data_IF_416114200644
#
_entry.id   IF_416114200644
#
_cell.length_a   1.000
_cell.length_b   1.000
_cell.length_c   1.000
_cell.angle_alpha   90.00
_cell.angle_beta   90.00
_cell.angle_gamma   90.00
#
_symmetry.space_group_name_H-M   'P 1'
#
loop_
_entity.id
_entity.type
_entity.pdbx_description
1 polymer ?
#
# COMPACT_ATOMS: atom_id res chain seq x y z
N UNK A 1 -28.01 -26.01 9.09
CA UNK A 1 -27.72 -24.97 9.90
C UNK A 1 -28.68 -25.21 11.96
N UNK A 2 -27.56 -25.12 12.65
CA UNK A 2 -28.28 -25.51 13.72
C UNK A 2 -28.48 -23.84 14.91
N UNK A 3 -27.77 -23.24 14.23
CA UNK A 3 -27.35 -21.26 15.06
C UNK A 3 -27.01 -20.69 14.33
N UNK A 4 -27.57 -19.06 14.63
CA UNK A 4 -26.95 -18.46 14.30
C UNK A 4 -26.83 -17.55 14.94
N UNK A 5 -25.92 -16.67 14.80
CA UNK A 5 -25.41 -15.66 15.84
C UNK A 5 -24.40 -14.40 14.77
N UNK A 6 -25.21 -13.62 14.63
CA UNK A 6 -24.62 -12.70 13.30
C UNK A 6 -24.25 -13.40 12.44
N UNK A 7 -22.78 -12.90 12.29
CA UNK A 7 -21.93 -13.41 11.10
C UNK A 7 -21.53 -14.75 11.05
N UNK A 8 -21.82 -15.49 12.87
CA UNK A 8 -21.36 -16.62 12.72
C UNK A 8 -22.57 -17.91 12.59
N UNK A 9 -22.08 -19.14 11.96
CA UNK A 9 -23.52 -20.15 11.54
C UNK A 9 -22.77 -21.08 12.24
N UNK A 10 -24.10 -21.86 13.10
CA UNK A 10 -23.43 -23.40 13.69
C UNK A 10 -23.82 -24.46 12.66
N UNK A 11 -23.19 -25.24 11.84
CA UNK A 11 -23.43 -26.43 10.97
C UNK A 11 -23.44 -27.86 11.88
N UNK A 12 -24.29 -28.39 11.89
CA UNK A 12 -24.23 -30.32 11.95
C UNK A 12 -23.86 -30.90 10.92
N UNK A 13 -22.98 -31.96 10.66
CA UNK A 13 -22.53 -32.74 10.30
C UNK A 13 -22.60 -34.40 10.55
N UNK A 14 -23.22 -35.31 9.73
CA UNK A 14 -22.59 -36.69 10.18
C UNK A 14 -20.87 -36.95 10.87
N UNK A 15 -20.78 -37.67 11.91
CA UNK A 15 -19.35 -37.59 12.55
C UNK A 15 -18.55 -37.92 11.39
N UNK A 16 -18.85 -38.67 10.48
CA UNK A 16 -18.09 -39.16 9.72
C UNK A 16 -17.46 -38.50 8.51
N UNK A 17 -18.48 -37.56 8.67
CA UNK A 17 -18.27 -36.27 7.36
C UNK A 17 -17.76 -34.45 7.88
N UNK A 18 -17.18 -34.64 8.85
CA UNK A 18 -16.99 -33.13 9.49
C UNK A 18 -16.09 -32.60 8.67
N UNK A 19 -16.61 -31.87 8.08
CA UNK A 19 -15.50 -29.99 7.22
C UNK A 19 -14.38 -29.84 8.47
N UNK A 20 -12.75 -29.76 7.52
CA UNK A 20 -11.94 -29.47 7.88
C UNK A 20 -12.15 -28.21 8.42
N UNK A 21 -11.46 -27.63 9.02
CA UNK A 21 -11.27 -25.63 9.55
C UNK A 21 -10.58 -24.95 8.18
N UNK A 22 -11.16 -23.85 7.87
CA UNK A 22 -10.91 -23.25 6.55
C UNK A 22 -11.65 -23.66 5.30
N UNK A 23 -12.41 -25.23 5.73
CA UNK A 23 -13.30 -25.25 4.94
C UNK A 23 -14.19 -24.66 3.90
N UNK A 24 -14.57 -24.59 2.91
CA UNK A 24 -15.35 -23.38 2.37
C UNK A 24 -16.88 -24.78 2.45
N UNK A 25 -18.12 -24.04 2.67
CA UNK A 25 -19.36 -24.39 2.89
C UNK A 25 -20.37 -23.64 1.93
N UNK A 26 -21.20 -23.97 1.63
CA UNK A 26 -22.38 -23.67 0.90
C UNK A 26 -24.16 -23.87 1.62
N UNK A 27 -24.06 -22.92 2.03
CA UNK A 27 -26.00 -22.70 1.79
C UNK A 27 -26.80 -22.60 0.75
N UNK A 28 -27.16 -24.07 0.46
CA UNK A 28 -27.87 -24.58 -0.87
C UNK A 28 -29.42 -23.55 -1.10
N UNK A 29 -30.08 -23.54 -0.01
CA UNK A 29 -31.49 -22.41 -0.31
C UNK A 29 -30.78 -20.55 -0.50
N UNK A 30 -29.94 -20.11 -0.46
CA UNK A 30 -29.33 -18.75 -0.33
C UNK A 30 -27.97 -18.75 -0.81
N UNK A 31 -27.24 -19.67 -2.35
CA UNK A 31 -25.90 -19.64 -1.94
C UNK A 31 -24.65 -19.25 -1.00
N UNK A 32 -25.28 -18.52 0.34
CA UNK A 32 -24.11 -17.73 0.90
C UNK A 32 -22.88 -19.19 1.11
N UNK A 33 -21.85 -18.40 1.46
CA UNK A 33 -20.57 -19.45 1.54
C UNK A 33 -20.33 -18.96 2.88
N UNK A 34 -19.53 -19.94 3.63
CA UNK A 34 -19.62 -20.33 4.57
C UNK A 34 -18.11 -20.83 4.84
N UNK A 35 -17.30 -19.93 6.08
CA UNK A 35 -16.01 -21.01 6.21
C UNK A 35 -15.71 -21.30 7.45
N UNK A 36 -15.53 -22.27 7.29
CA UNK A 36 -15.21 -23.27 8.75
C UNK A 36 -13.86 -22.66 10.11
N UNK A 37 -14.34 -22.12 11.08
CA UNK A 37 -13.51 -21.71 11.77
C UNK A 37 -12.95 -22.50 13.12
N UNK A 38 -13.83 -23.48 13.08
CA UNK A 38 -14.24 -24.34 14.65
C UNK A 38 -14.59 -25.19 14.82
N UNK A 39 -13.89 -26.59 15.18
CA UNK A 39 -14.82 -28.08 15.19
C UNK A 39 -15.33 -27.96 16.87
N UNK A 40 -16.64 -27.39 17.06
CA UNK A 40 -17.05 -27.85 18.61
C UNK A 40 -17.45 -29.07 18.84
N UNK A 41 -17.03 -30.32 18.25
CA UNK A 41 -17.41 -31.36 18.59
C UNK A 41 -18.91 -32.22 18.50
N UNK A 42 -19.34 -33.29 18.52
CA UNK A 42 -20.36 -33.86 18.08
C UNK A 42 -21.22 -33.54 16.97
N UNK A 43 -20.47 -33.43 15.99
CA UNK A 43 -20.56 -32.90 14.48
C UNK A 43 -20.73 -31.68 14.34
N UNK A 44 -20.71 -31.06 14.96
CA UNK A 44 -21.03 -29.38 14.88
C UNK A 44 -19.75 -28.82 14.59
N UNK A 45 -19.61 -27.69 13.78
CA UNK A 45 -18.83 -26.76 13.26
C UNK A 45 -19.09 -25.59 13.04
N UNK A 46 -18.29 -24.01 13.71
CA UNK A 46 -19.01 -22.94 13.91
C UNK A 46 -17.66 -22.16 12.41
N UNK A 47 -18.95 -21.59 12.18
CA UNK A 47 -18.74 -21.21 10.67
C UNK A 47 -18.52 -19.49 10.52
N UNK A 48 -18.15 -18.87 9.75
CA UNK A 48 -18.16 -17.27 9.61
C UNK A 48 -18.79 -17.32 8.30
N UNK A 49 -19.94 -16.26 8.07
CA UNK A 49 -20.32 -16.15 6.62
C UNK A 49 -19.51 -15.14 5.60
N UNK A 50 -19.32 -15.17 4.58
CA UNK A 50 -18.90 -14.36 3.42
C UNK A 50 -20.10 -13.81 2.99
N UNK A 51 -21.11 -13.22 3.37
CA UNK A 51 -22.10 -12.79 2.79
C UNK A 51 -23.28 -12.04 4.16
N UNK A 52 -24.10 -11.63 3.35
CA UNK A 52 -25.33 -11.35 4.27
C UNK A 52 -26.24 -12.58 4.73
N UNK A 53 -26.46 -12.55 6.17
CA UNK A 53 -26.97 -13.31 6.93
C UNK A 53 -28.20 -13.58 6.88
N UNK A 54 -28.92 -12.09 6.82
CA UNK A 54 -30.54 -11.72 7.06
C UNK A 54 -31.41 -12.64 5.96
N UNK A 55 -32.47 -13.27 6.68
CA UNK A 55 -32.96 -14.52 5.95
C UNK A 55 -32.61 -16.44 6.41
N UNK A 56 -31.44 -15.68 6.89
CA UNK A 56 -31.01 -16.93 7.01
C UNK A 56 -31.62 -17.94 8.26
N UNK A 57 -32.37 -19.01 8.35
CA UNK A 57 -32.60 -19.47 9.70
C UNK A 57 -32.56 -21.04 9.63
N UNK A 58 -32.49 -21.71 10.76
CA UNK A 58 -32.22 -23.11 11.50
C UNK A 58 -33.26 -23.83 10.16
N UNK A 59 -32.24 -25.01 10.11
CA UNK A 59 -32.65 -26.23 9.68
C UNK A 59 -32.29 -25.87 7.85
N UNK A 60 -31.74 -25.12 7.37
CA UNK A 60 -31.06 -25.02 6.09
C UNK A 60 -30.22 -26.01 5.76
N UNK A 61 -29.88 -26.78 4.77
CA UNK A 61 -28.95 -27.64 4.66
C UNK A 61 -28.04 -26.41 3.74
N UNK A 62 -26.13 -27.13 4.16
CA UNK A 62 -25.03 -26.88 3.72
C UNK A 62 -24.77 -28.07 3.28
N UNK A 63 -24.04 -27.46 2.44
CA UNK A 63 -23.20 -28.73 1.01
C UNK A 63 -21.88 -28.62 1.41
N UNK A 64 -21.01 -29.45 1.30
CA UNK A 64 -19.14 -29.04 1.83
C UNK A 64 -18.88 -29.02 0.64
N UNK A 65 -17.83 -28.06 0.16
CA UNK A 65 -17.11 -28.17 -0.89
C UNK A 65 -15.61 -29.23 -1.26
N UNK A 66 -15.48 -29.90 -0.25
CA UNK A 66 -14.19 -30.29 0.07
C UNK A 66 -12.88 -29.42 -0.22
N UNK A 67 -12.81 -28.21 -0.18
CA UNK A 67 -11.64 -27.32 -0.39
C UNK A 67 -11.96 -26.10 0.21
N UNK A 68 -11.03 -25.16 0.53
CA UNK A 68 -11.19 -23.79 1.18
C UNK A 68 -11.48 -22.91 0.18
N UNK A 69 -11.70 -21.23 0.33
CA UNK A 69 -12.18 -20.43 -0.63
C UNK A 69 -11.53 -20.29 -0.95
N UNK A 70 -11.58 -20.77 -2.67
CA UNK A 70 -10.62 -20.17 -3.95
C UNK A 70 -11.44 -19.74 -4.89
N UNK A 71 -10.43 -18.67 -5.08
CA UNK A 71 -10.36 -16.82 -6.24
C UNK A 71 -9.70 -17.88 -7.67
N UNK A 72 -10.42 -16.49 -8.61
CA UNK A 72 -10.03 -16.41 -9.87
C UNK A 72 -8.22 -16.29 -9.89
N UNK A 73 -7.60 -16.38 -10.47
CA UNK A 73 -5.80 -15.96 -10.55
C UNK A 73 -6.07 -16.07 -11.82
N UNK A 74 -4.88 -14.94 -12.11
CA UNK A 74 -4.14 -14.64 -13.29
C UNK A 74 -4.57 -13.42 -14.21
N UNK A 75 -4.34 -13.31 -15.72
CA UNK A 75 -4.44 -12.31 -16.48
C UNK A 75 -5.64 -12.06 -16.30
N UNK A 76 -6.93 -12.80 -16.56
CA UNK A 76 -8.15 -12.91 -16.82
C UNK A 76 -8.67 -11.46 -15.56
N UNK A 77 -7.91 -11.46 -14.21
CA UNK A 77 -8.54 -10.42 -13.13
C UNK A 77 -7.92 -9.17 -13.35
N UNK A 78 -7.49 -8.92 -14.35
CA UNK A 78 -6.91 -7.45 -14.62
C UNK A 78 -7.59 -6.59 -15.11
N UNK A 79 -8.08 -5.56 -14.80
CA UNK A 79 -8.66 -4.31 -14.47
C UNK A 79 -10.41 -4.87 -14.15
N UNK A 80 -10.22 -5.80 -13.51
CA UNK A 80 -11.58 -6.29 -12.66
C UNK A 80 -11.54 -6.01 -11.31
N UNK A 81 -12.84 -5.79 -10.95
CA UNK A 81 -13.08 -5.58 -9.76
C UNK A 81 -13.76 -6.76 -9.25
N UNK A 82 -13.63 -7.19 -7.91
CA UNK A 82 -14.19 -8.57 -7.50
C UNK A 82 -14.52 -8.70 -6.33
N UNK A 83 -15.18 -9.85 -5.49
CA UNK A 83 -15.65 -9.36 -4.15
C UNK A 83 -14.74 -10.61 -3.38
N UNK A 84 -15.15 -10.72 -1.69
CA UNK A 84 -13.90 -11.76 -1.38
C UNK A 84 -13.52 -12.88 -1.82
N UNK A 85 -14.91 -13.62 -2.57
CA UNK A 85 -14.60 -14.71 -3.15
C UNK A 85 -14.30 -14.63 -4.67
N UNK A 86 -14.02 -13.55 -5.45
CA UNK A 86 -13.45 -13.43 -6.54
C UNK A 86 -14.57 -13.13 -7.56
N UNK A 87 -15.70 -12.82 -7.44
CA UNK A 87 -17.11 -12.67 -7.96
C UNK A 87 -16.61 -11.03 -8.67
N UNK A 88 -16.65 -10.91 -9.89
CA UNK A 88 -16.66 -9.42 -10.72
C UNK A 88 -18.13 -8.56 -9.79
N UNK A 89 -17.84 -7.53 -9.75
CA UNK A 89 -18.77 -6.33 -8.91
C UNK A 89 -18.65 -5.45 -9.59
N UNK A 90 -18.30 -4.92 -11.19
CA UNK A 90 -18.09 -4.49 -12.09
C UNK A 90 -18.77 -4.12 -13.58
N UNK A 91 -19.49 -4.98 -13.18
CA UNK A 91 -20.94 -5.19 -14.33
C UNK A 91 -20.26 -5.75 -15.47
N UNK A 92 -19.15 -5.96 -16.03
CA UNK A 92 -18.33 -5.96 -17.04
C UNK A 92 -18.49 -7.79 -17.15
N UNK A 93 -19.31 -8.49 -16.90
CA UNK A 93 -19.50 -9.81 -17.31
C UNK A 93 -18.67 -11.18 -16.37
N UNK A 94 -18.45 -11.87 -16.56
CA UNK A 94 -18.26 -13.17 -15.93
C UNK A 94 -16.28 -12.77 -16.14
N UNK A 95 -15.49 -13.26 -14.95
CA UNK A 95 -13.74 -13.76 -15.29
C UNK A 95 -13.64 -14.68 -15.51
N UNK A 96 -13.13 -14.75 -16.36
CA UNK A 96 -12.55 -16.50 -17.32
C UNK A 96 -12.10 -17.15 -16.08
N UNK A 97 -12.85 -18.25 -15.80
CA UNK A 97 -12.22 -19.14 -14.50
C UNK A 97 -11.34 -20.00 -14.76
N UNK A 98 -10.51 -20.22 -15.73
CA UNK A 98 -9.22 -21.27 -16.17
C UNK A 98 -8.66 -21.95 -14.67
N UNK A 99 -7.96 -20.56 -13.75
CA UNK A 99 -7.52 -21.26 -12.87
C UNK A 99 -7.77 -20.61 -11.35
N UNK A 100 -8.28 -21.51 -10.76
CA UNK A 100 -8.08 -21.10 -9.14
C UNK A 100 -7.35 -21.01 -8.23
N UNK A 101 -7.17 -20.37 -7.22
CA UNK A 101 -6.27 -20.32 -6.15
C UNK A 101 -6.85 -20.71 -4.76
N UNK A 102 -6.85 -21.65 -3.68
CA UNK A 102 -6.84 -21.34 -2.59
C UNK A 102 -6.18 -20.00 -1.76
N UNK A 103 -7.12 -19.15 -1.03
CA UNK A 103 -6.73 -18.17 -0.38
C UNK A 103 -6.28 -18.26 0.93
N UNK A 104 -6.23 -19.51 1.63
CA UNK A 104 -5.68 -20.25 2.55
C UNK A 104 -3.95 -21.14 2.04
N UNK A 105 -2.62 -20.32 1.66
CA UNK A 105 -1.47 -20.67 1.73
C UNK A 105 -0.64 -20.77 2.86
N UNK A 106 0.17 -21.81 2.81
CA UNK A 106 1.59 -21.46 3.56
C UNK A 106 2.25 -20.56 3.05
N UNK A 107 3.16 -19.82 3.81
CA UNK A 107 4.18 -18.73 3.17
C UNK A 107 4.90 -19.69 2.15
N UNK A 108 5.85 -19.23 1.16
CA UNK A 108 7.36 -19.67 0.82
C UNK A 108 8.20 -20.29 1.37
N UNK A 109 8.97 -21.70 1.00
CA UNK A 109 9.92 -22.47 1.57
C UNK A 109 10.96 -22.05 1.91
N UNK A 110 11.80 -21.73 2.48
CA UNK A 110 13.37 -21.51 2.82
C UNK A 110 13.93 -21.07 1.96
N UNK A 111 13.60 -22.36 1.30
CA UNK A 111 14.76 -22.77 0.22
C UNK A 111 14.22 -21.91 -1.14
N UNK A 112 13.15 -21.41 -1.00
CA UNK A 112 12.02 -21.04 -2.20
C UNK A 112 12.41 -19.29 -2.88
N UNK A 113 12.64 -18.63 -1.46
CA UNK A 113 12.99 -17.24 -0.91
C UNK A 113 14.08 -16.73 -1.55
N UNK A 114 14.42 -15.48 -2.31
CA UNK A 114 15.05 -14.62 -2.59
C UNK A 114 15.62 -14.18 -1.55
N UNK A 115 17.52 -13.98 -1.00
CA UNK A 115 17.68 -13.36 -0.29
C UNK A 115 18.59 -11.70 -0.80
N UNK A 116 17.57 -11.68 -1.87
CA UNK A 116 18.15 -10.44 -2.79
C UNK A 116 17.53 -9.13 -1.78
N UNK A 117 19.04 -8.30 -1.51
CA UNK A 117 19.18 -6.97 -1.58
C UNK A 117 18.75 -6.16 -2.44
N UNK A 118 17.94 -6.23 -3.51
CA UNK A 118 17.76 -5.65 -4.18
C UNK A 118 16.73 -4.40 -3.85
N UNK A 119 16.95 -2.97 -4.63
CA UNK A 119 16.18 -2.01 -4.11
C UNK A 119 15.27 -1.81 -5.39
N UNK A 120 13.73 -1.75 -5.04
CA UNK A 120 12.78 -1.81 -6.35
C UNK A 120 12.73 0.15 -6.39
N UNK A 121 13.41 0.71 -7.35
CA UNK A 121 13.43 1.82 -8.07
C UNK A 121 11.92 2.48 -8.60
N UNK A 122 11.25 3.54 -7.66
CA UNK A 122 9.64 4.13 -7.71
C UNK A 122 9.76 5.00 -8.59
N UNK A 123 10.78 5.47 -9.12
CA UNK A 123 11.10 6.78 -9.86
C UNK A 123 10.41 8.11 -9.37
N UNK A 124 10.55 8.11 -7.94
CA UNK A 124 9.70 9.17 -6.44
C UNK A 124 11.00 10.08 -6.27
N UNK A 125 11.71 10.75 -6.25
CA UNK A 125 13.02 11.48 -5.45
C UNK A 125 13.16 11.22 -4.11
N UNK A 126 12.03 11.49 -3.79
CA UNK A 126 11.93 12.11 -1.89
C UNK A 126 11.86 10.08 -1.53
N UNK A 127 10.90 9.15 -2.20
CA UNK A 127 11.14 7.88 -1.40
C UNK A 127 12.11 7.14 -2.10
N UNK A 128 13.07 7.11 -2.89
CA UNK A 128 13.89 6.80 -3.88
C UNK A 128 15.17 7.04 -2.63
N UNK A 129 15.17 8.20 -2.40
CA UNK A 129 16.36 9.17 -1.91
C UNK A 129 16.58 8.23 -0.38
N UNK A 130 15.26 8.88 0.50
CA UNK A 130 15.11 8.67 1.84
C UNK A 130 14.74 7.96 2.66
N UNK A 131 13.63 7.05 1.80
CA UNK A 131 13.30 5.75 1.85
C UNK A 131 13.16 4.61 1.31
N UNK A 132 14.43 4.27 0.86
CA UNK A 132 13.62 3.44 -0.90
C UNK A 132 13.63 1.95 0.09
N UNK A 133 12.58 1.58 -1.07
CA UNK A 133 11.76 0.32 -1.03
C UNK A 133 12.68 -0.99 -0.84
N UNK A 134 12.89 -1.93 -0.22
CA UNK A 134 12.85 -3.48 -0.81
C UNK A 134 12.13 -4.24 -1.85
N UNK A 135 12.83 -4.66 -2.90
CA UNK A 135 11.84 -5.60 -3.29
C UNK A 135 11.67 -6.67 -2.73
N UNK A 136 9.84 -6.82 -2.66
CA UNK A 136 9.55 -8.01 -1.72
C UNK A 136 9.65 -7.80 -0.53
N UNK A 137 9.66 -6.05 -0.25
CA UNK A 137 9.64 -5.58 1.00
C UNK A 137 8.27 -5.53 1.47
N UNK A 138 7.80 -4.77 2.61
CA UNK A 138 6.99 -4.45 3.49
C UNK A 138 6.82 -2.72 3.71
N UNK A 139 6.13 -2.21 3.05
CA UNK A 139 6.20 -0.70 3.33
C UNK A 139 5.06 0.14 3.86
N UNK A 140 5.02 0.63 5.05
CA UNK A 140 3.17 1.39 5.79
C UNK A 140 3.80 2.67 5.11
N UNK A 141 2.20 2.69 4.30
CA UNK A 141 2.14 3.96 4.01
C UNK A 141 1.19 5.00 5.32
N UNK A 142 2.07 5.88 5.75
CA UNK A 142 1.30 6.54 6.69
C UNK A 142 0.66 7.90 6.74
N UNK A 143 -0.38 8.15 6.81
CA UNK A 143 -0.68 9.85 6.65
C UNK A 143 -2.08 9.60 6.74
N UNK A 144 -2.52 11.16 7.35
CA UNK A 144 -4.08 11.53 7.27
C UNK A 144 -5.10 11.89 6.12
N UNK A 145 -6.17 11.94 6.29
CA UNK A 145 -6.93 12.61 5.21
C UNK A 145 -6.41 13.72 4.73
N UNK A 146 -6.98 13.53 2.72
CA UNK A 146 -6.69 14.60 1.86
C UNK A 146 -5.13 15.13 1.77
N UNK A 147 -3.80 13.86 2.00
CA UNK A 147 -2.52 14.30 2.53
C UNK A 147 -1.75 13.53 0.54
N UNK A 148 -2.73 12.94 0.30
CA UNK A 148 -2.36 12.07 -1.71
C UNK A 148 -1.93 10.76 -1.67
N UNK A 149 -2.29 10.48 -0.25
CA UNK A 149 -2.16 8.67 -0.27
C UNK A 149 -2.36 7.56 -1.61
N UNK A 150 -3.71 7.92 -2.22
CA UNK A 150 -4.29 7.42 -3.39
C UNK A 150 -3.80 8.09 -4.58
N UNK A 151 -3.23 9.16 -5.23
CA UNK A 151 -2.64 9.66 -6.15
C UNK A 151 -1.04 9.01 -5.91
N UNK A 152 -0.40 9.10 -4.70
CA UNK A 152 0.87 8.25 -4.42
C UNK A 152 0.81 6.79 -5.01
N UNK A 153 -0.04 5.99 -4.14
CA UNK A 153 -0.63 4.75 -5.22
C UNK A 153 -0.88 4.61 -6.13
N UNK A 154 -1.50 5.35 -6.72
CA UNK A 154 -1.69 5.71 -8.05
C UNK A 154 -0.65 5.70 -9.20
N UNK A 155 0.33 6.65 -8.48
CA UNK A 155 1.61 6.98 -9.29
C UNK A 155 2.79 5.21 -9.15
N UNK A 156 2.79 5.01 -8.25
CA UNK A 156 3.32 3.48 -7.58
C UNK A 156 3.09 2.67 -9.05
N UNK A 157 1.98 2.16 -8.66
CA UNK A 157 0.65 1.53 -9.72
C UNK A 157 1.58 2.08 -11.42
N UNK A 158 1.63 2.70 -11.48
CA UNK A 158 1.96 3.54 -13.49
C UNK A 158 3.33 3.51 -13.36
N UNK A 159 4.26 3.82 -12.42
CA UNK A 159 5.47 3.84 -12.39
C UNK A 159 6.26 2.21 -12.56
N UNK A 160 5.99 1.02 -11.95
CA UNK A 160 5.85 -0.28 -11.99
C UNK A 160 5.61 -0.44 -13.08
N UNK A 161 4.34 -0.22 -13.74
CA UNK A 161 4.25 -0.91 -14.87
C UNK A 161 4.68 -0.51 -15.73
N UNK A 162 5.06 0.75 -16.49
CA UNK A 162 6.13 1.22 -17.16
C UNK A 162 7.57 0.53 -17.51
N UNK A 163 8.00 0.66 -16.10
CA UNK A 163 9.52 0.90 -16.17
C UNK A 163 10.24 -0.93 -15.95
N UNK A 164 9.18 -1.53 -15.09
CA UNK A 164 9.18 -2.78 -14.33
C UNK A 164 8.46 -4.18 -15.16
N UNK A 165 7.84 -3.85 -15.83
CA UNK A 165 6.60 -4.12 -16.68
C UNK A 165 5.57 -5.15 -15.29
N UNK A 166 6.06 -4.44 -14.48
CA UNK A 166 4.98 -5.52 -13.31
C UNK A 166 3.38 -5.28 -12.93
N UNK A 167 3.39 -5.86 -12.31
CA UNK A 167 1.61 -5.95 -12.06
C UNK A 167 0.85 -5.44 -10.96
N UNK A 168 0.28 -4.90 -10.34
CA UNK A 168 -0.65 -4.93 -9.46
C UNK A 168 -1.51 -5.07 -8.71
N UNK A 169 -2.09 -5.61 -7.69
CA UNK A 169 -3.44 -5.80 -6.92
C UNK A 169 -3.62 -5.03 -6.24
N UNK A 170 -4.66 -4.59 -5.71
CA UNK A 170 -5.52 -3.90 -4.61
C UNK A 170 -6.46 -4.34 -3.93
N UNK A 171 -5.85 -4.47 -2.99
CA UNK A 171 -7.13 -4.39 -2.03
C UNK A 171 -7.81 -3.84 -1.10
N UNK A 172 -9.18 -3.32 -0.89
CA UNK A 172 -9.93 -1.97 -0.03
C UNK A 172 -10.22 -3.27 1.33
N UNK A 173 -9.44 -3.25 1.76
CA UNK A 173 -10.50 -3.61 3.61
C UNK A 173 -11.12 -2.47 4.06
N UNK A 174 -12.21 -3.31 4.17
CA UNK A 174 -13.33 -1.83 5.37
C UNK A 174 -13.44 -0.45 4.65
N UNK A 175 -12.95 0.05 3.24
CA UNK A 175 -12.99 1.14 2.76
C UNK A 175 -14.47 1.56 2.44
N UNK A 176 -14.51 2.96 2.20
CA UNK A 176 -15.65 3.36 1.55
C UNK A 176 -16.12 2.78 0.47
N UNK A 177 -17.51 2.36 -0.16
CA UNK A 177 -17.80 2.14 -1.35
C UNK A 177 -17.92 3.72 -2.13
N UNK A 178 -17.39 4.29 -1.95
CA UNK A 178 -17.87 5.69 -2.54
C UNK A 178 -15.57 6.00 -3.21
N UNK A 179 -15.19 5.82 -2.08
CA UNK A 179 -13.71 5.59 -1.79
C UNK A 179 -13.27 5.29 -2.93
N UNK A 180 -13.61 4.01 -3.22
CA UNK A 180 -13.27 2.71 -4.03
C UNK A 180 -13.69 2.58 -5.32
N UNK A 181 -14.76 3.37 -5.54
CA UNK A 181 -15.19 3.70 -6.86
C UNK A 181 -14.54 4.68 -7.43
N UNK A 182 -14.17 6.38 -6.93
CA UNK A 182 -13.83 7.11 -7.49
C UNK A 182 -12.34 7.11 -7.20
N UNK A 183 -11.18 5.96 -6.82
CA UNK A 183 -10.38 4.92 -6.86
C UNK A 183 -10.27 3.95 -8.36
N UNK A 184 -11.23 4.06 -8.48
CA UNK A 184 -11.54 3.00 -9.76
C UNK A 184 -11.49 3.81 -11.08
N UNK A 185 -12.07 4.99 -11.12
CA UNK A 185 -12.50 5.83 -12.28
C UNK A 185 -11.01 6.71 -12.13
N UNK A 186 -10.58 7.12 -11.23
CA UNK A 186 -9.10 7.80 -11.48
C UNK A 186 -8.22 6.70 -11.83
N UNK A 187 -8.21 5.39 -12.00
CA UNK A 187 -7.50 4.52 -12.43
C UNK A 187 -7.75 4.21 -13.91
N UNK A 188 -8.83 4.52 -14.28
CA UNK A 188 -9.59 4.47 -15.74
C UNK A 188 -9.12 5.90 -16.09
N UNK A 189 -9.13 6.91 -15.81
CA UNK A 189 -8.78 8.11 -16.57
C UNK A 189 -7.32 8.19 -16.65
N UNK A 190 -5.94 7.66 -15.32
CA UNK A 190 -4.75 7.83 -15.83
C UNK A 190 -4.43 6.74 -16.70
N UNK A 191 -5.31 5.64 -17.25
CA UNK A 191 -4.71 4.99 -18.06
C UNK A 191 -4.42 3.37 -17.52
N UNK A 192 -4.24 3.57 -16.34
CA UNK A 192 -4.29 2.28 -15.41
C UNK A 192 -4.75 0.74 -15.81
N UNK A 193 -6.17 1.62 -16.40
CA UNK A 193 -6.99 0.64 -16.41
C UNK A 193 -7.56 0.85 -17.57
N UNK A 194 -7.54 -0.05 -18.72
CA UNK A 194 -7.74 0.08 -20.03
C UNK A 194 -8.64 -0.14 -20.15
N UNK A 195 -9.82 0.35 -20.39
CA UNK A 195 -11.57 0.12 -20.40
C UNK A 195 -11.78 -0.60 -21.54
N UNK A 196 -10.74 -0.15 -22.70
CA UNK A 196 -11.27 -0.81 -24.21
C UNK A 196 -10.56 -2.31 -24.72
N UNK A 197 -9.30 -2.31 -23.35
CA UNK A 197 -8.53 -3.98 -23.69
C UNK A 197 -8.47 -4.46 -22.20
N UNK A 198 -9.59 -4.78 -21.32
CA UNK A 198 -8.83 -4.90 -19.94
C UNK A 198 -7.88 -5.99 -19.62
N UNK A 199 -7.61 -6.68 -20.61
CA UNK A 199 -6.00 -7.27 -20.49
C UNK A 199 -5.25 -6.65 -20.63
N UNK A 200 -5.23 -5.30 -20.66
CA UNK A 200 -3.66 -4.28 -20.95
C UNK A 200 -3.90 -3.78 -19.76
N UNK A 201 -4.78 -4.24 -18.93
CA UNK A 201 -4.64 -3.39 -17.67
C UNK A 201 -3.67 -4.52 -16.52
N UNK A 202 -2.88 -3.05 -15.70
CA UNK A 202 -2.24 -3.13 -15.06
C UNK A 202 -2.10 -3.74 -13.48
N UNK A 203 -3.64 -3.57 -13.38
CA UNK A 203 -3.83 -3.80 -12.06
C UNK A 203 -5.22 -4.49 -11.85
N UNK A 204 -5.57 -5.31 -11.04
CA UNK A 204 -6.42 -6.41 -10.03
C UNK A 204 -6.88 -5.48 -8.84
N UNK A 205 -8.45 -5.63 -8.81
CA UNK A 205 -8.89 -5.32 -7.93
C UNK A 205 -9.73 -6.16 -6.64
N UNK A 206 -9.82 -5.97 -5.93
CA UNK A 206 -10.78 -6.84 -4.74
C UNK A 206 -11.19 -6.08 -3.70
N UNK A 207 -12.27 -5.90 -3.44
CA UNK A 207 -12.77 -4.96 -2.34
C UNK A 207 -13.83 -5.95 -1.43
N UNK A 208 -13.65 -5.67 0.26
CA UNK A 208 -14.39 -6.01 1.00
C UNK A 208 -14.86 -4.71 1.85
N UNK A 209 -15.76 -4.15 1.31
CA UNK A 209 -16.14 -3.12 2.05
C UNK A 209 -16.76 -2.47 3.29
N UNK A 210 -16.56 -1.51 4.13
CA UNK A 210 -17.28 -1.06 5.33
C UNK A 210 -18.76 -1.20 5.69
N UNK A 211 -19.73 -1.89 4.92
CA UNK A 211 -20.65 -2.38 4.97
C UNK A 211 -20.88 -3.74 4.60
N UNK A 212 -20.17 -4.62 4.62
CA UNK A 212 -20.26 -6.03 4.12
C UNK A 212 -19.53 -6.69 5.51
N UNK A 213 -19.99 -8.27 5.69
CA UNK A 213 -19.66 -8.70 6.78
C UNK A 213 -18.11 -8.73 7.34
N UNK A 214 -18.42 -8.97 8.51
CA UNK A 214 -17.17 -8.57 9.20
C UNK A 214 -15.98 -9.92 8.46
N UNK A 215 -16.49 -11.09 8.12
CA UNK A 215 -15.83 -12.01 7.13
C UNK A 215 -14.89 -11.98 5.98
N UNK A 216 -15.80 -10.66 5.38
CA UNK A 216 -15.51 -10.95 3.88
C UNK A 216 -14.22 -9.80 4.35
N UNK A 217 -14.51 -8.64 5.00
CA UNK A 217 -13.73 -7.65 5.44
C UNK A 217 -11.72 -8.47 5.99
N UNK A 218 -12.07 -9.48 6.61
CA UNK A 218 -11.18 -10.49 7.34
C UNK A 218 -10.54 -10.94 5.88
N UNK A 219 -11.08 -11.55 4.88
CA UNK A 219 -10.52 -12.23 4.43
C UNK A 219 -10.04 -11.44 2.71
N UNK A 220 -10.39 -10.70 2.47
CA UNK A 220 -10.25 -9.94 1.10
C UNK A 220 -8.57 -9.83 1.02
N UNK A 221 -7.93 -9.46 2.10
CA UNK A 221 -6.77 -9.02 1.95
C UNK A 221 -5.84 -10.11 1.75
N UNK A 222 -6.16 -11.58 1.93
CA UNK A 222 -6.04 -12.64 1.54
C UNK A 222 -6.11 -13.28 0.10
N UNK A 223 -7.37 -12.52 -0.13
CA UNK A 223 -7.82 -12.96 -1.64
C UNK A 223 -7.00 -11.89 -2.37
N UNK A 224 -6.65 -11.03 -2.16
CA UNK A 224 -5.39 -9.82 -2.79
C UNK A 224 -4.38 -10.58 -3.01
N UNK A 225 -3.43 -11.18 -1.84
CA UNK A 225 -2.40 -11.83 -1.76
C UNK A 225 -3.11 -13.04 -2.86
N UNK A 226 -3.20 -13.79 -2.53
CA UNK A 226 -3.47 -14.96 -3.99
C UNK A 226 -3.23 -14.62 -5.20
N UNK A 227 -3.92 -13.45 -5.41
CA UNK A 227 -3.80 -12.62 -6.76
C UNK A 227 -2.43 -12.37 -7.21
N UNK A 228 -1.77 -12.18 -6.40
CA UNK A 228 -0.66 -11.44 -6.08
C UNK A 228 0.64 -12.83 -6.29
N UNK A 229 0.48 -13.92 -5.37
CA UNK A 229 1.25 -14.69 -5.68
C UNK A 229 1.27 -15.80 -6.85
N UNK A 230 0.28 -15.65 -7.32
CA UNK A 230 -0.26 -16.06 -8.82
C UNK A 230 0.72 -15.66 -9.90
N UNK A 231 0.62 -14.16 -9.93
CA UNK A 231 1.82 -13.42 -10.98
C UNK A 231 3.23 -13.32 -10.17
N UNK A 232 3.63 -13.37 -9.00
CA UNK A 232 4.82 -13.51 -8.60
C UNK A 232 5.16 -15.09 -9.05
N UNK A 233 4.61 -16.16 -9.01
CA UNK A 233 4.72 -17.54 -9.21
C UNK A 233 5.24 -17.42 -10.93
N UNK A 234 5.02 -16.83 -11.44
CA UNK A 234 4.74 -16.39 -12.95
C UNK A 234 6.29 -15.77 -13.50
N UNK A 235 6.58 -15.37 -12.55
CA UNK A 235 8.28 -14.44 -12.59
C UNK A 235 7.84 -13.07 -12.75
N UNK A 236 6.74 -12.33 -12.33
CA UNK A 236 6.70 -10.87 -12.21
C UNK A 236 7.03 -10.05 -10.94
N UNK A 237 6.94 -9.02 -11.24
CA UNK A 237 7.34 -8.16 -9.78
C UNK A 237 6.00 -7.25 -9.54
N UNK A 238 5.31 -8.17 -8.38
CA UNK A 238 4.16 -7.20 -8.51
C UNK A 238 4.08 -6.71 -6.97
N UNK A 239 3.41 -5.18 -7.47
CA UNK A 239 2.76 -4.35 -6.14
C UNK A 239 1.97 -4.83 -5.81
N UNK A 240 1.51 -5.04 -4.16
CA UNK A 240 0.21 -5.40 -3.58
C UNK A 240 0.07 -4.42 -2.45
N UNK A 241 -1.10 -3.62 -3.06
CA UNK A 241 -1.48 -2.42 -2.14
C UNK A 241 -2.61 -3.12 -0.60
N UNK A 242 -2.23 -2.52 0.23
CA UNK A 242 -3.97 -3.24 0.86
C UNK A 242 -4.02 -1.95 2.59
N UNK A 243 -5.01 -1.51 1.25
CA UNK A 243 -6.17 -0.41 2.12
C UNK A 243 -7.29 -0.70 2.88
N UNK A 244 -7.27 -0.92 4.44
CA UNK A 244 -6.19 -0.46 5.17
C UNK A 244 -5.77 -1.46 6.03
N UNK A 245 -5.08 -1.72 6.59
CA UNK A 245 -4.12 -2.93 7.25
C UNK A 245 -4.88 -3.00 8.73
N UNK A 246 -5.11 -1.82 9.34
CA UNK A 246 -5.78 -1.55 10.59
C UNK A 246 -7.31 -2.38 10.77
N UNK A 247 -8.02 -1.95 9.33
CA UNK A 247 -9.55 -2.82 9.39
C UNK A 247 -9.32 -4.06 9.42
N UNK A 248 -8.26 -4.33 8.42
CA UNK A 248 -7.89 -6.03 8.75
C UNK A 248 -8.06 -6.73 10.08
N UNK A 249 -7.44 -6.08 10.92
CA UNK A 249 -7.02 -6.09 12.34
C UNK A 249 -8.57 -6.20 13.21
N UNK A 250 -9.20 -4.98 12.96
CA UNK A 250 -10.64 -4.79 13.38
C UNK A 250 -11.66 -5.82 13.24
N UNK A 251 -11.69 -6.22 11.88
CA UNK A 251 -12.56 -7.40 11.15
C UNK A 251 -12.14 -8.79 11.70
N UNK A 252 -10.79 -8.70 12.32
CA UNK A 252 -10.33 -9.88 13.12
C UNK A 252 -10.94 -9.74 14.65
N UNK A 253 -10.71 -8.54 15.21
CA UNK A 253 -11.75 -8.15 16.80
C UNK A 253 -12.82 -8.59 16.52
N UNK A 254 -13.81 -8.37 15.22
CA UNK A 254 -14.85 -8.92 15.22
C UNK A 254 -15.67 -9.97 15.18
N UNK A 255 -14.51 -10.68 14.61
CA UNK A 255 -14.90 -12.31 14.10
C UNK A 255 -14.32 -13.00 15.44
N UNK A 256 -13.32 -12.37 15.78
CA UNK A 256 -12.81 -13.51 17.88
C UNK A 256 -13.77 -12.83 18.53
N UNK A 257 -14.64 -11.74 18.41
CA UNK A 257 -15.72 -11.55 19.86
C UNK A 257 -16.69 -12.55 19.18
N UNK A 258 -17.45 -12.45 18.68
CA UNK A 258 -18.46 -13.63 17.56
C UNK A 258 -18.29 -14.95 17.42
N UNK A 259 -16.93 -15.57 17.94
CA UNK A 259 -16.53 -16.84 17.76
C UNK A 259 -16.26 -17.02 19.65
N UNK A 260 -16.48 -15.59 20.28
CA UNK A 260 -16.52 -16.36 21.73
C UNK A 260 -15.13 -16.46 22.35
N UNK A 261 -14.36 -15.75 21.84
CA UNK A 261 -12.69 -15.75 22.17
C UNK A 261 -12.87 -14.57 23.24
N UNK A 262 -11.98 -15.20 24.50
CA UNK A 262 -11.65 -14.04 25.16
C UNK A 262 -10.43 -13.18 24.98
N UNK A 263 -10.81 -11.62 24.88
CA UNK A 263 -10.09 -11.12 24.25
C UNK A 263 -8.78 -10.81 25.23
N UNK A 264 -7.59 -10.15 24.43
CA UNK A 264 -6.02 -9.95 25.26
C UNK A 264 -6.77 -8.53 25.32
N UNK A 265 -5.78 -7.69 26.50
CA UNK A 265 -5.35 -6.75 26.81
C UNK A 265 -5.68 -5.56 26.08
N UNK A 266 -6.37 -4.76 25.97
CA UNK A 266 -6.93 -3.30 25.52
C UNK A 266 -7.93 -4.19 24.35
N UNK A 267 -8.90 -5.21 24.60
CA UNK A 267 -10.08 -5.67 24.02
C UNK A 267 -9.78 -5.95 22.63
N UNK A 268 -8.32 -6.40 22.14
CA UNK A 268 -8.16 -7.00 20.91
C UNK A 268 -7.86 -8.72 20.78
N UNK A 269 -8.01 -9.08 20.03
CA UNK A 269 -7.80 -10.66 19.17
C UNK A 269 -6.70 -11.33 20.01
N UNK A 270 -7.16 -12.43 20.80
CA UNK A 270 -5.87 -13.03 20.96
C UNK A 270 -4.67 -13.72 19.90
N UNK A 271 -5.37 -14.27 18.91
CA UNK A 271 -5.06 -14.31 17.89
C UNK A 271 -3.72 -13.00 16.63
N UNK A 272 -4.07 -11.61 17.05
CA UNK A 272 -3.86 -10.66 16.63
C UNK A 272 -2.15 -11.04 16.01
N UNK A 273 -1.26 -11.45 16.69
CA UNK A 273 0.05 -11.71 15.54
C UNK A 273 0.21 -13.00 14.89
N UNK A 274 -0.71 -13.46 14.71
CA UNK A 274 -0.56 -14.91 14.21
C UNK A 274 -1.26 -14.86 13.32
N UNK A 275 -2.68 -13.99 13.03
CA UNK A 275 -3.11 -13.51 11.76
C UNK A 275 -2.62 -12.42 10.97
N UNK A 276 -1.24 -11.71 11.65
CA UNK A 276 -0.97 -10.63 11.30
C UNK A 276 0.39 -11.34 10.24
N UNK A 277 1.05 -12.11 11.11
CA UNK A 277 2.04 -13.21 10.61
C UNK A 277 1.52 -14.28 9.21
N UNK A 278 0.64 -14.41 9.22
CA UNK A 278 -0.01 -15.75 8.35
C UNK A 278 -0.10 -14.75 7.03
N UNK A 279 -0.55 -13.27 7.16
CA UNK A 279 -0.11 -12.23 6.09
C UNK A 279 0.68 -12.04 5.67
N UNK A 280 2.20 -12.08 6.29
CA UNK A 280 3.11 -11.29 6.37
C UNK A 280 4.08 -12.10 5.60
N UNK A 281 4.12 -12.77 5.98
CA UNK A 281 4.90 -13.50 6.05
C UNK A 281 4.82 -14.45 4.57
N UNK A 282 3.51 -14.38 4.26
CA UNK A 282 3.37 -14.72 2.63
C UNK A 282 4.08 -13.54 1.51
N UNK A 283 4.18 -12.25 1.94
CA UNK A 283 4.63 -11.26 1.21
C UNK A 283 6.08 -11.43 1.11
N UNK A 284 7.12 -11.81 0.38
CA UNK A 284 8.43 -12.19 0.01
C UNK A 284 8.59 -12.03 -1.52
N UNK A 285 10.19 -11.97 -1.72
CA UNK A 285 10.64 -12.09 -2.83
C UNK A 285 10.77 -13.92 -2.92
N UNK A 286 10.82 -14.17 -3.94
CA UNK A 286 11.27 -15.82 -4.76
C UNK A 286 11.99 -15.74 -5.57
N UNK A 287 12.87 -16.98 -5.70
CA UNK A 287 13.70 -17.23 -7.05
C UNK A 287 13.06 -16.37 -8.43
N UNK A 288 11.61 -16.99 -8.44
CA UNK A 288 10.69 -16.82 -9.57
C UNK A 288 10.23 -15.12 -9.90
N UNK A 289 9.80 -14.10 -8.62
CA UNK A 289 9.25 -13.33 -9.00
C UNK A 289 9.11 -12.77 -7.14
N UNK A 290 8.63 -11.60 -7.24
CA UNK A 290 8.73 -10.86 -6.03
C UNK A 290 7.18 -10.27 -5.59
N UNK A 291 6.72 -9.89 -4.08
CA UNK A 291 5.99 -9.45 -4.18
C UNK A 291 6.27 -7.92 -2.80
N UNK A 292 5.96 -6.75 -3.38
CA UNK A 292 6.70 -5.64 -2.65
C UNK A 292 4.94 -5.00 -2.03
N UNK A 293 4.67 -5.12 -0.89
CA UNK A 293 3.19 -4.51 -0.20
C UNK A 293 3.66 -2.99 0.31
N UNK A 294 2.44 -2.17 -0.13
CA UNK A 294 2.55 -1.27 0.45
C UNK A 294 0.95 -1.10 0.94
N UNK A 295 0.82 -0.73 2.23
CA UNK A 295 0.07 -1.43 3.37
C UNK A 295 -0.35 0.38 3.97
N UNK A 296 -1.42 1.29 3.84
CA UNK A 296 -2.06 2.10 4.31
C UNK A 296 -2.14 1.36 6.01
N UNK A 297 -1.51 2.53 7.06
CA UNK A 297 -1.53 2.14 8.08
C UNK A 297 -2.28 3.01 8.76
N UNK A 298 -3.67 3.08 9.54
CA UNK A 298 -3.92 4.18 10.63
C UNK A 298 -3.76 3.71 11.72
N UNK A 299 -3.38 4.96 12.48
CA UNK A 299 -2.68 4.94 14.15
C UNK A 299 -4.33 5.53 15.01
N UNK A 300 -4.71 4.60 15.63
CA UNK A 300 -5.94 5.96 16.30
C UNK A 300 -5.27 5.84 17.26
N UNK A 301 -5.96 7.04 17.88
CA UNK A 301 -5.33 8.57 18.73
C UNK A 301 -4.05 8.67 18.58
N UNK A 302 -3.02 8.17 17.06
CA UNK A 302 -1.56 8.75 16.97
C UNK A 302 -0.80 8.09 18.07
N UNK A 303 -1.52 7.20 18.88
CA UNK A 303 -0.61 6.10 19.98
C UNK A 303 0.01 4.60 18.91
N UNK A 304 1.18 5.01 18.78
CA UNK A 304 2.22 3.92 18.48
C UNK A 304 2.14 2.76 18.99
N UNK A 305 1.97 3.10 20.15
CA UNK A 305 2.26 1.64 21.60
C UNK A 305 0.79 0.83 21.51
N UNK A 306 -0.63 0.99 20.56
CA UNK A 306 -1.44 0.63 20.26
C UNK A 306 -0.90 -1.03 19.38
N UNK A 307 -1.80 -2.06 19.88
CA UNK A 307 -1.57 -3.57 19.61
C UNK A 307 -1.15 -3.72 17.79
N UNK A 308 -2.58 -2.96 17.68
CA UNK A 308 -2.68 -2.96 15.91
C UNK A 308 -1.47 -2.34 15.16
N UNK A 309 -1.20 -1.39 15.22
CA UNK A 309 0.00 -0.34 14.56
C UNK A 309 1.36 -1.50 15.31
N UNK A 310 1.70 -1.48 16.82
CA UNK A 310 2.48 -2.18 17.29
C UNK A 310 3.08 -3.33 16.12
N UNK A 311 2.08 -4.35 16.31
CA UNK A 311 2.00 -6.06 15.66
C UNK A 311 2.92 -5.44 14.02
N UNK A 312 1.69 -4.54 13.39
CA UNK A 312 2.28 -3.94 12.06
C UNK A 312 4.02 -3.79 11.56
N UNK A 313 3.82 -2.66 12.60
CA UNK A 313 5.73 -1.79 12.32
C UNK A 313 6.09 -3.10 12.45
N UNK A 314 5.98 -4.39 13.38
CA UNK A 314 7.06 -5.25 13.37
C UNK A 314 7.30 -6.09 11.96
N UNK A 315 6.43 -6.03 11.07
CA UNK A 315 6.54 -6.70 10.05
C UNK A 315 7.51 -5.69 8.83
N UNK A 316 7.09 -4.81 9.21
CA UNK A 316 7.54 -3.00 7.75
C UNK A 316 9.04 -3.04 7.91
N UNK A 317 9.33 -3.59 7.04
CA UNK A 317 10.66 -2.79 6.34
C UNK A 317 11.00 -1.33 5.81
N UNK A 318 10.04 -0.25 5.33
CA UNK A 318 10.20 0.57 5.08
C UNK A 318 8.71 1.35 5.91
N UNK A 319 8.88 2.62 6.06
CA UNK A 319 7.67 3.68 6.66
C UNK A 319 7.49 4.89 5.82
N UNK A 320 6.28 5.23 4.98
CA UNK A 320 6.60 6.52 4.51
C UNK A 320 5.65 7.58 4.59
N UNK A 321 5.48 8.52 5.64
CA UNK A 321 4.59 9.27 6.36
C UNK A 321 4.50 10.48 5.35
N UNK A 322 3.20 10.34 5.07
CA UNK A 322 2.64 11.89 4.04
C UNK A 322 2.50 13.06 5.01
N UNK A 323 2.68 14.05 5.41
CA UNK A 323 2.76 15.11 6.18
C UNK A 323 1.59 16.16 5.77
N UNK A 324 0.66 16.41 6.60
CA UNK A 324 -0.23 17.87 6.13
C UNK A 324 0.89 18.99 6.13
N UNK A 325 1.22 19.15 6.91
CA UNK A 325 2.34 20.34 7.17
C UNK A 325 3.55 20.84 5.55
N UNK A 326 4.10 19.54 5.50
CA UNK A 326 4.25 19.84 3.90
C UNK A 326 3.27 19.61 2.74
N UNK A 327 2.12 19.67 2.73
CA UNK A 327 0.82 19.22 1.83
C UNK A 327 0.58 20.94 1.96
N UNK A 328 0.54 21.67 2.73
CA UNK A 328 0.27 23.03 3.37
C UNK A 328 1.60 23.52 2.44
N UNK A 329 2.45 23.43 2.54
CA UNK A 329 3.46 24.11 1.66
C UNK A 329 2.94 23.68 0.26
N UNK A 330 2.19 23.37 -0.18
CA UNK A 330 2.25 23.09 -1.49
C UNK A 330 3.15 21.71 -2.42
N UNK A 331 4.08 21.37 -1.59
CA UNK A 331 4.93 20.13 -1.80
C UNK A 331 4.36 19.05 -2.38
N UNK A 332 4.41 18.41 -3.47
CA UNK A 332 3.86 17.27 -3.29
C UNK A 332 4.98 16.35 -4.29
N UNK A 333 4.69 15.16 -4.23
CA UNK A 333 4.38 14.21 -2.91
C UNK A 333 4.39 14.88 -1.82
N UNK A 334 3.52 14.87 -0.76
CA UNK A 334 3.95 15.24 0.47
C UNK A 334 4.30 14.40 1.64
N UNK A 335 5.18 13.41 1.10
CA UNK A 335 6.48 12.74 2.15
C UNK A 335 7.15 13.27 2.97
N UNK A 336 7.30 12.99 4.27
CA UNK A 336 8.18 13.71 5.29
C UNK A 336 9.62 12.87 5.07
N UNK A 337 10.51 14.23 4.88
CA UNK A 337 11.73 13.06 4.52
C UNK A 337 12.54 12.80 5.98
N UNK A 338 12.08 13.28 7.03
CA UNK A 338 12.25 13.40 8.53
C UNK A 338 11.50 12.16 9.24
N UNK A 339 10.61 12.23 8.75
CA UNK A 339 9.96 10.90 9.62
C UNK A 339 9.59 9.62 8.46
N UNK A 340 10.40 9.84 7.34
CA UNK A 340 9.84 8.57 7.11
C UNK A 340 11.46 7.98 7.20
N UNK A 341 11.42 6.79 7.21
CA UNK A 341 12.49 5.78 7.31
C UNK A 341 12.77 4.07 6.59
N UNK A 342 13.85 3.73 6.23
CA UNK A 342 13.89 2.57 5.46
C UNK A 342 14.78 1.57 6.03
N UNK A 343 15.06 0.40 6.12
CA UNK A 343 16.10 -0.86 6.63
C UNK A 343 17.44 -1.00 5.55
N UNK A 344 16.84 -0.44 4.32
CA UNK A 344 17.28 -0.51 3.47
C UNK A 344 18.57 0.76 2.89
N UNK A 345 17.92 1.86 3.68
CA UNK A 345 19.05 2.90 3.86
C UNK A 345 20.11 2.59 4.61
N UNK A 346 20.82 2.05 4.28
CA UNK A 346 22.02 1.20 4.82
C UNK A 346 23.51 1.27 3.92
N UNK A 347 24.53 1.54 4.45
CA UNK A 347 25.79 1.96 3.06
C UNK A 347 25.90 0.49 2.18
N UNK A 348 26.03 -0.66 3.34
CA UNK A 348 26.32 -1.92 2.44
C UNK A 348 24.69 -2.36 1.41
N UNK A 349 23.45 -2.13 2.07
CA UNK A 349 22.96 -1.84 0.34
C UNK A 349 22.77 -1.01 -0.63
N UNK A 350 22.56 0.42 -0.18
CA UNK A 350 22.65 1.56 -1.37
C UNK A 350 23.87 2.12 -1.42
N UNK A 351 24.75 1.55 -1.03
CA UNK A 351 26.39 2.11 -0.83
C UNK A 351 26.38 3.04 -0.33
N UNK A 352 27.81 3.64 -0.02
CA UNK A 352 28.23 4.98 0.36
C UNK A 352 27.94 6.29 -0.32
N UNK A 353 27.72 6.33 -1.39
CA UNK A 353 27.14 8.00 -1.78
C UNK A 353 25.60 7.93 -2.11
N UNK A 354 24.84 7.24 -1.72
CA UNK A 354 23.23 6.86 -1.86
C UNK A 354 23.34 7.67 -0.34
N UNK A 355 23.80 7.00 0.53
CA UNK A 355 23.75 7.15 1.94
C UNK A 355 24.14 8.47 2.33
N UNK A 356 25.22 8.77 1.99
CA UNK A 356 25.78 10.16 2.49
C UNK A 356 25.43 11.32 1.93
N UNK A 357 24.74 11.29 1.08
CA UNK A 357 23.48 12.23 0.33
C UNK A 357 22.84 12.19 1.00
N UNK A 358 22.01 11.35 1.20
CA UNK A 358 20.59 11.14 1.85
C UNK A 358 20.45 11.31 3.61
N UNK A 359 22.07 11.01 4.09
CA UNK A 359 22.23 11.70 5.74
C UNK A 359 22.32 13.49 5.34
N UNK A 360 23.02 14.08 4.34
CA UNK A 360 23.46 15.09 4.31
C UNK A 360 22.44 15.79 3.79
N UNK A 361 21.47 15.88 3.29
CA UNK A 361 19.74 15.96 3.22
C UNK A 361 19.44 16.06 4.61
N UNK A 362 19.01 14.95 5.05
CA UNK A 362 18.26 15.18 6.20
C UNK A 362 18.75 16.07 7.49
N UNK A 363 20.16 15.78 7.45
CA UNK A 363 20.97 17.12 8.89
C UNK A 363 20.51 18.32 8.06
N UNK A 364 20.64 18.71 6.89
CA UNK A 364 20.18 20.29 6.58
C UNK A 364 18.66 20.62 6.86
N UNK A 365 17.94 19.76 6.58
CA UNK A 365 16.85 19.94 6.54
C UNK A 365 16.64 19.46 8.30
N UNK A 366 17.00 18.90 8.92
CA UNK A 366 16.72 18.93 10.72
C UNK A 366 17.43 20.28 10.75
N UNK A 367 18.30 20.65 10.58
CA UNK A 367 18.68 22.07 10.86
C UNK A 367 17.94 23.29 10.53
N UNK A 368 17.28 23.31 9.07
CA UNK A 368 16.47 23.94 8.87
C UNK A 368 15.31 24.32 9.95
N UNK A 369 14.69 23.08 10.63
CA UNK A 369 13.35 22.59 10.87
C UNK A 369 13.78 23.16 12.53
N UNK A 370 14.99 23.53 13.09
CA UNK A 370 15.39 23.71 14.12
C UNK A 370 15.66 25.35 14.02
N UNK A 371 15.78 26.19 13.07
CA UNK A 371 16.06 27.33 12.92
C UNK A 371 15.07 28.11 12.31
N UNK A 372 13.41 27.80 12.16
CA UNK A 372 12.70 27.87 11.86
C UNK A 372 11.66 29.05 13.02
N UNK A 373 11.75 28.57 14.11
CA UNK A 373 11.55 29.43 14.81
C UNK A 373 11.90 30.97 15.25
N UNK A 374 13.42 30.24 15.13
CA UNK A 374 14.52 31.95 14.88
C UNK A 374 14.03 32.61 14.15
N UNK A 375 14.07 31.90 12.60
CA UNK A 375 13.91 32.83 11.19
C UNK A 375 12.59 33.37 11.68
N UNK A 376 11.35 32.73 12.23
CA UNK A 376 9.74 33.61 12.18
C UNK A 376 9.82 34.85 13.06
N UNK A 377 11.01 34.43 14.38
CA UNK A 377 10.69 35.55 15.27
C UNK A 377 11.94 36.48 15.41
N UNK A 378 12.83 36.47 14.08
CA UNK A 378 13.95 37.18 14.78
C UNK A 378 14.46 37.69 13.48
N UNK A 379 14.18 36.85 12.05
CA UNK A 379 14.52 37.10 10.55
C UNK A 379 16.01 36.66 10.51
N UNK A 380 15.81 36.71 9.44
CA UNK A 380 16.86 35.70 8.51
C UNK A 380 18.26 36.68 8.65
N UNK A 381 18.17 37.62 8.68
CA UNK A 381 19.57 38.80 8.77
C UNK A 381 20.46 38.27 10.52
N UNK A 382 19.83 37.88 11.14
CA UNK A 382 20.35 37.56 12.87
C UNK A 382 20.73 35.82 12.77
N UNK A 383 21.11 35.55 11.58
CA UNK A 383 21.21 33.85 11.37
C UNK A 383 22.94 34.21 11.13
N UNK A 384 23.92 33.58 11.33
CA UNK A 384 25.13 33.16 10.44
C UNK A 384 25.05 33.04 9.16
N UNK A 385 26.09 33.66 8.76
CA UNK A 385 26.50 33.50 7.27
C UNK A 385 26.39 31.68 6.51
N UNK A 386 27.07 31.12 7.70
CA UNK A 386 27.08 29.63 7.66
C UNK A 386 25.49 29.09 7.21
N UNK A 387 24.84 29.04 8.62
CA UNK A 387 23.32 28.90 8.81
C UNK A 387 22.48 29.53 7.69
N UNK A 388 22.89 30.94 6.96
CA UNK A 388 22.17 31.29 6.11
C UNK A 388 22.01 30.87 4.51
N UNK A 389 23.36 30.28 4.57
CA UNK A 389 23.42 29.14 3.56
C UNK A 389 23.18 27.81 3.14
N UNK A 390 23.26 27.13 4.56
CA UNK A 390 22.42 26.08 5.13
C UNK A 390 20.85 25.98 4.74
N UNK A 391 20.25 27.30 4.92
CA UNK A 391 19.22 27.55 5.05
C UNK A 391 18.37 27.40 4.03
N UNK A 392 19.25 27.99 3.00
CA UNK A 392 19.33 28.28 1.04
C UNK A 392 19.09 26.75 0.79
N UNK A 393 20.35 26.14 1.21
CA UNK A 393 20.01 24.70 0.04
C UNK A 393 19.10 24.17 1.26
N UNK A 394 19.10 23.62 2.08
CA UNK A 394 17.75 23.52 2.80
C UNK A 394 16.31 23.28 2.01
N UNK A 395 15.88 24.99 1.76
CA UNK A 395 15.19 25.45 1.04
C UNK A 395 14.80 24.52 -0.29
N UNK A 396 15.99 24.37 -1.11
CA UNK A 396 16.09 24.31 -2.51
C UNK A 396 15.98 22.55 -2.39
N UNK A 397 16.64 22.29 -1.56
CA UNK A 397 16.38 20.62 -1.59
C UNK A 397 14.72 20.28 -1.03
N UNK A 398 14.30 20.78 -0.31
CA UNK A 398 12.90 20.29 0.46
C UNK A 398 12.13 21.18 -1.28
N UNK A 399 12.43 21.97 -1.54
CA UNK A 399 11.44 21.88 -3.22
C UNK A 399 11.64 21.15 -4.30
N UNK A 400 12.85 20.79 -4.46
CA UNK A 400 13.70 19.91 -5.04
C UNK A 400 12.74 18.25 -4.74
N UNK A 401 12.46 18.25 -3.60
CA UNK A 401 12.13 16.81 -2.73
C UNK A 401 10.34 16.44 -4.23
N UNK A 402 10.00 17.62 -4.00
CA UNK A 402 8.11 17.94 -5.09
C UNK A 402 8.95 17.25 -6.30
N UNK A 403 7.91 17.12 -7.00
CA UNK A 403 7.93 15.98 -8.48
C UNK A 403 6.70 16.09 -8.89
N UNK A 404 6.36 16.17 -10.48
CA UNK A 404 5.00 16.59 -10.99
C UNK A 404 4.54 14.72 -11.44
N UNK A 405 3.78 14.37 -11.14
CA UNK A 405 3.03 12.86 -11.10
C UNK A 405 2.73 12.93 -12.30
N UNK A 406 2.52 11.45 -13.10
CA UNK A 406 1.37 11.31 -14.41
C UNK A 406 0.32 11.48 -14.28
N UNK A 407 -0.07 10.50 -13.05
CA UNK A 407 -1.54 10.57 -12.91
C UNK A 407 -1.99 11.66 -12.45
N UNK A 408 -0.99 12.35 -12.48
CA UNK A 408 -1.99 14.54 -11.40
C UNK A 408 -1.78 15.09 -12.67
N UNK A 409 -1.42 14.50 -13.70
CA UNK A 409 -1.60 15.26 -15.17
C UNK A 409 -3.04 15.94 -15.81
N UNK A 410 -3.65 15.51 -15.41
CA UNK A 410 -5.17 15.59 -15.74
C UNK A 410 -5.71 16.64 -14.36
N UNK A 411 -4.93 16.67 -13.70
CA UNK A 411 -5.68 18.03 -12.33
C UNK A 411 -4.45 19.09 -13.04
N UNK A 412 -3.46 18.86 -12.91
CA UNK A 412 -2.57 19.88 -12.80
C UNK A 412 -1.91 20.73 -14.21
N UNK A 413 -2.38 20.00 -15.09
CA UNK A 413 -1.42 20.49 -16.85
C UNK A 413 -0.60 20.39 -16.66
N UNK A 414 0.38 20.05 -15.85
CA UNK A 414 1.88 19.53 -15.74
C UNK A 414 2.46 18.36 -15.78
N UNK A 415 3.18 17.93 -16.97
CA UNK A 415 3.46 16.47 -17.81
C UNK A 415 4.12 15.73 -16.67
N UNK A 416 3.62 14.69 -16.31
CA UNK A 416 4.97 13.61 -15.31
C UNK A 416 6.11 13.32 -15.41
N UNK A 417 6.64 13.34 -14.63
CA UNK A 417 8.33 12.97 -14.47
C UNK A 417 9.28 11.62 -13.47
N UNK A 418 9.29 11.16 -14.23
CA UNK A 418 10.07 9.60 -13.69
C UNK A 418 11.78 9.92 -13.44
N UNK A 419 11.81 9.67 -12.46
CA UNK A 419 13.56 10.26 -12.04
C UNK A 419 14.18 9.31 -11.27
N UNK A 420 15.16 9.19 -12.18
CA UNK A 420 15.91 7.77 -11.58
C UNK A 420 17.06 7.97 -10.68
N UNK A 421 17.14 7.04 -9.82
CA UNK A 421 17.68 6.95 -8.41
C UNK A 421 18.72 7.37 -8.61
N UNK A 422 20.15 7.34 -10.06
CA UNK A 422 20.92 8.07 -10.29
C UNK A 422 21.07 9.25 -10.44
N UNK A 423 20.25 9.83 -11.35
CA UNK A 423 19.76 11.26 -11.40
C UNK A 423 19.78 11.96 -10.38
N UNK A 424 18.73 11.10 -9.19
CA UNK A 424 18.44 12.31 -8.05
C UNK A 424 19.80 12.23 -6.67
N UNK A 425 20.33 10.82 -7.08
CA UNK A 425 21.67 11.23 -6.23
C UNK A 425 22.59 12.38 -6.59
N UNK A 426 22.69 12.05 -7.67
CA UNK A 426 23.97 13.37 -8.81
C UNK A 426 23.39 14.57 -8.28
N UNK A 427 21.70 14.89 -8.57
CA UNK A 427 21.08 15.72 -8.08
C UNK A 427 21.39 16.72 -6.84
N UNK A 428 21.22 16.08 -5.81
CA UNK A 428 21.09 16.47 -4.60
C UNK A 428 22.37 16.65 -3.57
N UNK A 429 23.36 15.74 -4.33
CA UNK A 429 24.79 15.67 -3.89
C UNK A 429 25.18 17.69 -4.75
N UNK A 430 24.89 17.69 -5.59
CA UNK A 430 25.44 19.30 -6.22
C UNK A 430 24.11 20.33 -5.14
N UNK A 431 23.64 19.90 -4.79
CA UNK A 431 22.82 20.84 -4.17
C UNK A 431 23.08 20.80 -2.95
N UNK A 432 23.98 19.13 -1.79
CA UNK A 432 24.55 19.84 -0.62
C UNK A 432 26.07 20.55 -1.21
N UNK A 433 26.61 20.28 -2.14
CA UNK A 433 27.66 20.78 -2.40
C UNK A 433 27.84 22.47 -2.93
N UNK A 434 26.86 22.72 -3.21
CA UNK A 434 26.57 24.20 -3.27
C UNK A 434 26.54 24.49 -4.72
N UNK A 435 26.55 23.28 -6.18
CA UNK A 435 27.27 23.68 -7.31
C UNK A 435 25.93 24.78 -8.29
N UNK A 436 24.49 24.52 -7.09
CA UNK A 436 23.21 25.47 -7.81
C UNK A 436 22.94 26.69 -7.09
N UNK A 437 23.53 27.19 -5.96
CA UNK A 437 23.40 27.94 -4.73
C UNK A 437 23.02 29.07 -5.67
N UNK A 438 24.12 29.33 -6.79
CA UNK A 438 23.22 31.35 -7.83
C UNK A 438 22.06 30.67 -8.39
N UNK A 439 21.65 29.40 -8.02
CA UNK A 439 19.89 29.28 -8.93
C UNK A 439 18.86 29.97 -7.70
N UNK A 440 17.88 30.31 -8.32
CA UNK A 440 16.75 31.13 -7.12
C UNK A 440 15.90 29.74 -6.92
N UNK A 441 15.10 29.63 -5.74
CA UNK A 441 14.86 28.57 -4.94
C UNK A 441 13.57 28.01 -5.79
N UNK A 442 13.12 28.86 -6.28
CA UNK A 442 11.60 28.11 -7.18
C UNK A 442 11.76 27.72 -8.37
N UNK A 443 13.42 28.00 -8.76
CA UNK A 443 13.25 26.83 -9.87
C UNK A 443 13.68 25.40 -9.76
N UNK A 444 13.71 25.03 -8.29
CA UNK A 444 13.31 23.20 -8.01
C UNK A 444 12.21 23.34 -7.39
N UNK A 445 11.02 23.90 -7.75
CA UNK A 445 9.86 23.26 -7.58
C UNK A 445 9.42 22.92 -8.27
N UNK A 446 8.36 21.81 -8.37
CA UNK A 446 7.21 20.55 -9.73
C UNK A 446 8.54 20.26 -10.34
N UNK A 447 9.76 20.08 -10.27
CA UNK A 447 10.78 19.61 -11.51
C UNK A 447 10.94 18.52 -11.48
N UNK A 448 11.46 17.22 -12.55
CA UNK A 448 12.31 16.63 -12.76
C UNK A 448 13.52 15.98 -12.20
N UNK A 449 14.30 15.88 -13.26
CA UNK A 449 15.38 16.15 -12.98
C UNK A 449 16.48 17.69 -12.86
N UNK A 450 17.61 17.75 -12.58
CA UNK A 450 18.56 19.02 -11.96
C UNK A 450 18.54 20.01 -13.14
N UNK A 451 18.69 19.25 -14.37
CA UNK A 451 18.81 19.77 -15.44
C UNK A 451 17.58 20.61 -15.79
N UNK A 452 16.54 20.39 -15.48
CA UNK A 452 15.15 21.01 -15.70
C UNK A 452 15.04 22.33 -14.84
N UNK A 453 15.74 22.17 -13.38
CA UNK A 453 15.74 23.67 -12.77
C UNK A 453 16.65 24.29 -13.11
N UNK A 454 17.57 24.15 -13.62
CA UNK A 454 18.82 24.73 -14.64
C UNK A 454 18.22 25.33 -15.81
N UNK A 455 17.25 24.81 -16.38
CA UNK A 455 16.42 25.37 -17.75
C UNK A 455 15.15 26.40 -16.88
N UNK A 456 14.60 26.18 -16.47
CA UNK A 456 13.44 27.01 -15.89
C UNK A 456 14.21 28.15 -14.78
N UNK A 457 15.48 28.08 -14.78
CA UNK A 457 16.48 29.13 -13.90
C UNK A 457 16.82 30.27 -15.14
N UNK A 458 17.42 29.39 -16.26
CA UNK A 458 17.02 30.58 -17.51
C UNK A 458 16.24 31.27 -17.63
N UNK A 459 14.87 30.47 -18.04
CA UNK A 459 13.18 31.30 -18.43
C UNK A 459 13.16 32.19 -17.57
N UNK A 460 13.20 32.30 -16.41
CA UNK A 460 12.93 33.60 -15.19
C UNK A 460 13.51 34.25 -15.57
N UNK A 461 15.02 34.03 -15.78
CA UNK A 461 16.05 35.23 -15.91
C UNK A 461 15.96 36.58 -17.58
N UNK A 462 15.30 35.87 -18.31
CA UNK A 462 14.99 36.02 -19.47
C UNK A 462 13.98 36.65 -19.89
N UNK A 463 12.94 36.34 -19.49
CA UNK A 463 11.64 37.09 -19.54
C UNK A 463 11.20 38.90 -19.32
N UNK A 464 11.64 39.36 -17.90
CA UNK A 464 11.86 40.56 -17.62
C UNK A 464 12.93 41.16 -19.29
N UNK A 465 13.71 40.93 -19.67
CA UNK A 465 14.25 41.61 -20.47
C UNK A 465 13.53 41.97 -22.01
N UNK A 466 12.53 41.08 -22.35
CA UNK A 466 12.17 41.33 -23.62
C UNK A 466 10.75 42.15 -23.14
N UNK A 467 10.24 43.04 -22.08
CA UNK A 467 9.02 43.82 -21.82
C UNK A 467 9.92 45.34 -21.40
N UNK A 468 10.87 45.71 -22.20
CA UNK A 468 11.60 46.73 -22.32
C UNK A 468 11.67 46.90 -23.47
#
# INVERSE_FOLDING_TARGET
VTQIIGAVIDVEFEKDNIPKVYEALMVEESGTTLEVQQQLGDGVVRTIAMGVTEGLKRGLVVARTNAPISVPVGPETLGRIMDVLGNPIDEKGPIGEKEKMPIHRKPPSYTDQSASNEILETGIKVIDLMCPFAKGGKVGLFGGAGVGKTVNMMELINNIALQHSGLSVFAGVGERTREGNDFYYEMQESGVVNIDNLGESKVAMVYGQMNEPPGNRLRVALTGLTMAEKFRDEGKDVLLFIDNIYRYTLAGVEVSALLGRMPSAVGYQPTLAEEMGALQERITSTKTGSITSIQAVYVPADDLTDPSPATTFAHLDATVVLSRQISELGIYPAVDPLDSTSRQLDPFVVGDEHYEVAQGVQKILQRYNELKDIIAILGMDELSEEDKGLVARARKAQRFLSQPFFVAEIFTGTPGKYVSLEDTIKAFKGILDGDYDHLPEQAFYMVGTIEEAVAVSYTHLTLPTILL
#
